data_IF_959719143214
#
_entry.id   IF_959719143214
#
_cell.length_a   1.000
_cell.length_b   1.000
_cell.length_c   1.000
_cell.angle_alpha   90.00
_cell.angle_beta   90.00
_cell.angle_gamma   90.00
#
_symmetry.space_group_name_H-M   'P 1'
#
loop_
_entity.id
_entity.type
_entity.pdbx_description
1 polymer ?
#
# COMPACT_ATOMS: atom_id res chain seq x y z
N UNK A 1 12.98 11.80 -6.32
CA UNK A 1 12.64 12.96 -5.57
C UNK A 1 12.42 14.01 -6.70
N UNK A 2 11.59 14.84 -6.81
CA UNK A 2 11.80 16.07 -7.82
C UNK A 2 13.10 16.90 -7.65
N UNK A 3 13.29 16.98 -6.33
CA UNK A 3 14.05 18.09 -6.31
C UNK A 3 15.90 17.60 -6.56
N UNK A 4 16.13 16.58 -6.36
CA UNK A 4 17.49 15.94 -6.69
C UNK A 4 17.47 14.56 -7.22
N UNK A 5 18.72 14.51 -7.74
CA UNK A 5 18.52 13.14 -8.63
C UNK A 5 19.03 11.83 -7.65
N UNK A 6 17.96 11.18 -7.91
CA UNK A 6 17.65 9.53 -7.06
C UNK A 6 17.19 8.76 -8.28
N UNK A 7 18.21 7.13 -8.13
CA UNK A 7 18.00 6.19 -8.80
C UNK A 7 16.15 5.71 -8.17
N UNK A 8 15.53 6.10 -7.54
CA UNK A 8 14.44 5.58 -6.84
C UNK A 8 14.45 4.13 -6.48
N UNK A 9 15.61 3.46 -5.58
CA UNK A 9 15.37 1.71 -5.47
C UNK A 9 14.88 1.56 -4.58
N UNK A 10 14.43 2.56 -3.52
CA UNK A 10 13.03 2.34 -2.67
C UNK A 10 12.05 3.20 -2.74
N UNK A 11 12.05 4.47 -3.52
CA UNK A 11 10.69 5.33 -3.55
C UNK A 11 10.97 5.22 -5.40
N UNK A 12 10.13 4.58 -6.04
CA UNK A 12 9.12 3.43 -5.44
C UNK A 12 9.73 2.93 -6.63
N UNK A 13 10.79 1.84 -6.65
CA UNK A 13 11.19 0.45 -7.14
C UNK A 13 10.72 -0.26 -6.55
N UNK A 14 10.86 -0.50 -5.26
CA UNK A 14 10.20 -1.27 -4.45
C UNK A 14 9.06 -1.72 -4.95
N UNK A 15 8.19 -0.48 -4.77
CA UNK A 15 6.69 -1.04 -4.81
C UNK A 15 6.40 -1.37 -6.16
N UNK A 16 7.41 -1.08 -6.96
CA UNK A 16 6.56 -1.82 -8.55
C UNK A 16 7.16 -3.33 -8.65
N UNK A 17 8.69 -3.40 -7.73
CA UNK A 17 9.20 -4.91 -8.27
C UNK A 17 8.06 -5.79 -7.07
N UNK A 18 7.74 -5.07 -5.93
CA UNK A 18 6.79 -5.83 -5.25
C UNK A 18 5.78 -6.41 -5.90
N UNK A 19 5.14 -5.33 -6.73
CA UNK A 19 3.56 -5.75 -7.50
C UNK A 19 4.08 -6.58 -8.77
N UNK A 20 5.21 -6.53 -9.75
CA UNK A 20 5.12 -7.10 -10.41
C UNK A 20 5.81 -8.77 -9.93
N UNK A 21 6.35 -9.20 -9.13
CA UNK A 21 6.52 -10.11 -8.70
C UNK A 21 5.52 -11.13 -8.32
N UNK A 22 4.52 -10.10 -7.28
CA UNK A 22 3.92 -10.65 -6.59
C UNK A 22 2.66 -11.21 -7.52
N UNK A 23 2.26 -10.54 -8.60
CA UNK A 23 1.43 -10.94 -10.14
C UNK A 23 2.13 -12.19 -10.66
N UNK A 24 3.03 -11.67 -10.65
CA UNK A 24 4.29 -13.32 -11.39
C UNK A 24 3.66 -14.54 -10.47
N UNK A 25 3.42 -14.32 -9.37
CA UNK A 25 3.28 -15.49 -8.22
C UNK A 25 1.75 -15.96 -8.35
N UNK A 26 0.93 -15.09 -8.38
CA UNK A 26 -0.27 -15.30 -8.46
C UNK A 26 -0.90 -16.09 -10.05
N UNK A 27 -0.18 -15.61 -11.09
CA UNK A 27 -0.53 -16.08 -12.17
C UNK A 27 -0.42 -17.60 -12.49
N UNK A 28 1.02 -17.84 -11.78
CA UNK A 28 1.27 -19.34 -11.31
C UNK A 28 0.83 -20.33 -10.85
N UNK A 29 -0.37 -19.58 -9.77
CA UNK A 29 -0.85 -20.65 -9.10
C UNK A 29 -2.14 -21.02 -9.49
N UNK A 30 -2.23 -20.69 -10.99
CA UNK A 30 -3.48 -21.07 -11.88
C UNK A 30 -4.67 -20.62 -11.20
N UNK A 31 -4.74 -19.53 -10.41
CA UNK A 31 -6.16 -19.61 -10.03
C UNK A 31 -6.78 -18.31 -10.58
N UNK A 32 -8.29 -17.73 -10.64
CA UNK A 32 -8.74 -17.17 -11.59
C UNK A 32 -9.31 -16.22 -10.99
N UNK A 33 -9.39 -14.79 -10.67
CA UNK A 33 -9.93 -13.65 -10.03
C UNK A 33 -10.91 -13.64 -10.26
N UNK A 34 -12.00 -13.23 -9.10
CA UNK A 34 -13.90 -12.88 -9.38
C UNK A 34 -13.48 -11.51 -9.57
N UNK A 35 -12.75 -10.62 -8.77
CA UNK A 35 -12.46 -9.46 -8.99
C UNK A 35 -11.51 -9.00 -10.08
N UNK A 36 -11.37 -7.86 -10.93
CA UNK A 36 -10.64 -7.36 -11.95
C UNK A 36 -9.22 -7.07 -10.92
N UNK A 37 -8.20 -7.38 -11.79
CA UNK A 37 -6.74 -6.79 -11.05
C UNK A 37 -6.10 -5.77 -11.80
N UNK A 38 -6.30 -4.25 -11.31
CA UNK A 38 -5.64 -3.28 -11.91
C UNK A 38 -4.40 -3.22 -11.32
N UNK A 39 -3.45 -2.66 -11.96
CA UNK A 39 -2.00 -2.58 -12.01
C UNK A 39 -1.98 -0.86 -12.57
N UNK A 40 -1.38 -0.06 -11.94
CA UNK A 40 -1.51 1.34 -12.34
C UNK A 40 0.41 1.40 -11.78
N UNK A 41 0.72 2.17 -12.31
CA UNK A 41 1.80 3.12 -12.14
C UNK A 41 2.32 4.46 -12.61
N UNK A 42 1.66 5.36 -11.47
CA UNK A 42 1.41 6.59 -12.02
C UNK A 42 2.89 7.66 -11.57
N UNK A 43 2.38 8.55 -12.83
CA UNK A 43 3.71 9.38 -13.12
C UNK A 43 3.43 10.88 -12.37
N UNK A 44 4.63 11.55 -12.26
CA UNK A 44 4.81 12.58 -11.60
C UNK A 44 4.12 13.02 -9.91
N UNK A 45 3.82 11.82 -8.83
CA UNK A 45 3.41 11.58 -7.23
C UNK A 45 4.15 12.43 -7.07
N UNK A 46 5.54 13.10 -6.98
CA UNK A 46 6.01 13.83 -6.25
C UNK A 46 5.82 15.43 -6.33
N UNK A 47 5.79 15.60 -7.76
CA UNK A 47 5.04 17.20 -7.93
C UNK A 47 3.92 17.19 -7.74
N UNK A 48 2.99 16.45 -6.76
CA UNK A 48 1.27 16.83 -6.89
C UNK A 48 0.67 15.78 -7.14
N UNK A 49 0.75 14.72 -6.89
CA UNK A 49 0.40 13.40 -7.18
C UNK A 49 -0.69 13.10 -8.91
N UNK A 50 -0.19 13.90 -9.49
CA UNK A 50 -1.32 13.92 -10.64
C UNK A 50 -1.11 12.77 -11.33
N UNK A 51 -0.73 11.93 -11.85
CA UNK A 51 -1.21 10.86 -11.77
C UNK A 51 -2.01 9.95 -11.25
N UNK A 52 -2.28 9.98 -10.40
CA UNK A 52 -3.35 8.94 -9.18
C UNK A 52 -4.50 10.13 -9.68
N UNK A 53 -4.19 11.61 -9.46
CA UNK A 53 -5.77 12.38 -9.48
C UNK A 53 -6.20 12.58 -11.12
N UNK A 54 -5.66 12.24 -12.02
CA UNK A 54 -5.56 11.85 -13.34
C UNK A 54 -6.23 10.71 -13.31
N UNK A 55 -5.92 9.53 -13.07
CA UNK A 55 -6.74 7.97 -12.86
C UNK A 55 -8.10 8.72 -12.36
N UNK A 56 -8.11 9.04 -10.99
CA UNK A 56 -9.21 8.85 -10.39
C UNK A 56 -10.70 9.72 -11.30
N UNK A 57 -9.98 11.14 -11.65
CA UNK A 57 -10.83 12.51 -12.69
C UNK A 57 -11.42 11.82 -14.20
N UNK A 58 -10.53 11.08 -14.66
CA UNK A 58 -10.45 10.65 -16.05
C UNK A 58 -10.43 9.40 -16.34
N UNK A 59 -9.82 8.66 -15.71
CA UNK A 59 -9.61 6.72 -16.35
C UNK A 59 -11.53 6.10 -16.12
N UNK A 60 -11.77 5.27 -16.96
CA UNK A 60 -13.09 4.46 -16.77
C UNK A 60 -13.18 3.96 -16.03
N UNK A 61 -12.35 3.27 -15.62
CA UNK A 61 -12.13 2.13 -14.39
C UNK A 61 -12.10 2.72 -12.99
N UNK A 62 -11.62 3.91 -12.80
CA UNK A 62 -11.53 4.37 -11.65
C UNK A 62 -12.94 4.32 -10.86
N UNK A 63 -14.19 4.18 -11.54
CA UNK A 63 -15.34 4.12 -10.92
C UNK A 63 -15.86 3.04 -10.39
N UNK A 64 -15.34 1.77 -10.74
CA UNK A 64 -15.43 0.72 -9.96
C UNK A 64 -14.40 -0.22 -9.23
N UNK A 65 -13.52 0.51 -8.95
CA UNK A 65 -12.37 0.50 -8.18
C UNK A 65 -12.75 0.27 -6.87
N UNK A 66 -12.81 -0.72 -6.37
CA UNK A 66 -13.54 -1.36 -4.72
C UNK A 66 -12.42 -1.28 -3.86
N UNK A 67 -10.74 -0.92 -3.97
CA UNK A 67 -10.05 -1.02 -2.96
C UNK A 67 -8.64 -1.06 -3.56
N UNK A 68 -7.69 -0.19 -3.25
CA UNK A 68 -6.62 0.38 -3.28
C UNK A 68 -5.40 -0.17 -2.26
N UNK A 69 -4.63 -0.98 -3.18
CA UNK A 69 -3.10 -1.39 -2.26
C UNK A 69 -2.24 -0.60 -2.96
N UNK A 70 -1.77 0.32 -2.51
CA UNK A 70 -0.35 1.66 -2.38
C UNK A 70 0.59 0.70 -2.02
N UNK A 71 1.91 0.46 -2.42
CA UNK A 71 2.91 0.26 -2.26
C UNK A 71 4.26 1.54 -2.16
N UNK A 72 4.89 1.67 -1.09
CA UNK A 72 5.56 2.86 -0.61
C UNK A 72 6.86 2.76 -0.34
N UNK A 73 7.75 3.72 -0.18
CA UNK A 73 8.97 3.68 0.86
C UNK A 73 9.13 5.22 1.37
N UNK A 74 9.52 5.45 2.33
CA UNK A 74 10.43 6.59 3.14
C UNK A 74 11.90 6.62 4.02
N UNK A 75 12.09 5.53 3.07
CA UNK A 75 13.22 4.94 3.83
C UNK A 75 14.04 3.87 3.07
N UNK A 76 15.15 3.18 3.69
CA UNK A 76 15.76 1.93 2.58
C UNK A 76 15.90 0.99 3.27
N UNK A 77 15.07 0.60 4.63
CA UNK A 77 15.42 0.01 5.63
C UNK A 77 13.71 -0.49 6.36
N UNK A 78 13.90 -1.52 7.32
CA UNK A 78 12.98 -1.89 8.42
C UNK A 78 11.64 -2.53 7.77
N UNK A 79 10.66 -2.77 8.91
CA UNK A 79 9.06 -3.54 8.23
C UNK A 79 8.55 -2.29 7.46
N UNK A 80 7.63 -2.66 6.68
CA UNK A 80 6.66 -2.40 5.73
C UNK A 80 5.54 -2.25 6.59
N UNK A 81 5.23 -1.27 7.00
CA UNK A 81 3.87 -0.83 7.77
C UNK A 81 2.54 -0.61 7.23
N UNK A 82 1.87 -1.17 7.71
CA UNK A 82 0.33 -0.71 6.84
C UNK A 82 -0.40 -0.05 7.36
N UNK A 83 -0.52 1.01 6.44
CA UNK A 83 -1.71 1.95 7.17
C UNK A 83 -3.04 2.05 6.37
N UNK A 84 -4.24 2.32 7.31
CA UNK A 84 -5.17 2.53 6.43
C UNK A 84 -5.94 3.79 5.54
N UNK A 85 -6.55 4.09 4.69
CA UNK A 85 -6.91 5.13 4.19
C UNK A 85 -8.03 5.47 3.46
N UNK A 86 -9.21 5.71 4.64
CA UNK A 86 -10.39 5.62 4.49
C UNK A 86 -11.17 7.13 4.93
N UNK A 87 -12.54 7.63 4.07
CA UNK A 87 -13.24 8.41 4.79
C UNK A 87 -14.17 8.28 5.94
N UNK A 88 -14.55 6.78 5.80
CA UNK A 88 -15.03 6.42 6.93
C UNK A 88 -14.73 5.96 7.93
N UNK A 89 -14.92 4.43 8.66
CA UNK A 89 -14.10 3.73 10.06
C UNK A 89 -13.61 2.87 8.91
N UNK A 90 -12.47 2.04 10.09
CA UNK A 90 -11.39 1.46 9.19
C UNK A 90 -11.49 -0.35 9.86
N UNK A 91 -13.04 -0.43 10.59
CA UNK A 91 -13.02 -1.60 11.05
C UNK A 91 -13.14 -2.94 10.58
N UNK A 92 -13.74 -2.76 9.01
CA UNK A 92 -14.13 -3.72 8.07
C UNK A 92 -12.55 -4.06 7.25
N UNK A 93 -11.96 -2.96 6.91
CA UNK A 93 -10.51 -2.77 6.50
C UNK A 93 -9.79 -3.82 7.07
N UNK A 94 -9.49 -3.39 8.44
CA UNK A 94 -8.50 -3.96 9.12
C UNK A 94 -8.94 -5.85 9.46
N UNK A 95 -10.18 -5.98 9.61
CA UNK A 95 -10.77 -7.15 9.62
C UNK A 95 -10.22 -7.96 8.44
N UNK A 96 -10.71 -7.20 7.19
CA UNK A 96 -10.11 -7.87 5.77
C UNK A 96 -8.61 -8.29 5.93
N UNK A 97 -7.87 -7.67 6.44
CA UNK A 97 -6.12 -7.52 6.61
C UNK A 97 -6.17 -8.88 7.13
N UNK A 98 -6.78 -8.57 8.54
CA UNK A 98 -6.35 -10.09 9.50
C UNK A 98 -6.76 -11.18 8.99
N UNK A 99 -7.94 -11.20 8.13
CA UNK A 99 -8.29 -12.44 7.42
C UNK A 99 -7.59 -13.13 6.44
N UNK A 100 -6.57 -11.83 5.64
CA UNK A 100 -5.49 -12.05 4.22
C UNK A 100 -4.35 -13.20 4.82
N UNK A 101 -4.78 -13.55 6.53
CA UNK A 101 -3.40 -14.46 6.67
C UNK A 101 -1.91 -13.90 6.06
N UNK A 102 -1.87 -12.31 6.54
CA UNK A 102 -0.16 -11.63 6.17
C UNK A 102 0.58 -12.79 7.36
N UNK A 103 2.15 -12.58 6.70
CA UNK A 103 3.14 -13.06 7.54
C UNK A 103 3.84 -11.72 8.10
N UNK A 104 3.88 -11.58 9.14
CA UNK A 104 4.37 -10.96 10.14
C UNK A 104 3.86 -9.58 9.96
N UNK A 105 2.87 -9.22 9.98
CA UNK A 105 2.05 -7.97 9.75
C UNK A 105 2.57 -7.21 10.63
N UNK A 106 2.86 -5.79 9.93
CA UNK A 106 3.16 -4.81 11.44
C UNK A 106 1.86 -3.51 10.63
N UNK A 107 1.07 -3.78 11.82
CA UNK A 107 0.25 -2.49 11.90
C UNK A 107 -0.27 -1.83 13.28
N UNK A 108 -1.03 -0.74 13.41
CA UNK A 108 -1.44 -0.21 14.84
C UNK A 108 -1.92 0.80 14.22
N UNK A 109 -3.28 0.87 15.29
CA UNK A 109 -3.85 2.37 15.56
C UNK A 109 -2.73 3.68 15.94
N UNK A 110 -2.03 3.03 16.94
CA UNK A 110 -1.10 4.17 16.58
C UNK A 110 -0.67 4.71 15.58
N UNK A 111 0.27 4.25 14.46
CA UNK A 111 0.77 3.97 13.56
C UNK A 111 0.04 4.84 12.36
N UNK A 112 -1.43 4.57 12.44
CA UNK A 112 -2.64 5.23 11.70
C UNK A 112 -3.13 6.99 12.48
N UNK A 113 -2.86 7.09 13.45
CA UNK A 113 -3.24 7.96 14.22
C UNK A 113 -1.56 9.17 14.33
N UNK A 114 -0.41 8.85 14.00
CA UNK A 114 0.55 9.42 13.94
C UNK A 114 0.48 9.68 12.77
N UNK A 115 0.24 8.93 11.61
CA UNK A 115 0.14 9.05 10.30
C UNK A 115 -0.75 10.37 9.43
N UNK A 116 -1.58 10.38 10.28
CA UNK A 116 -3.04 11.26 10.08
C UNK A 116 -2.76 13.08 10.74
N UNK A 117 -1.61 12.97 11.50
CA UNK A 117 -0.71 14.31 11.63
C UNK A 117 0.07 14.56 11.51
N UNK A 118 0.83 13.85 10.11
CA UNK A 118 1.74 14.48 9.31
C UNK A 118 1.67 14.87 8.18
N UNK A 119 1.76 15.49 7.46
CA UNK A 119 1.79 16.04 6.25
C UNK A 119 2.21 15.33 5.03
N UNK A 120 1.87 14.08 5.42
CA UNK A 120 2.37 13.40 4.14
C UNK A 120 1.03 12.51 3.37
N UNK A 121 1.19 13.38 1.93
CA UNK A 121 -0.07 12.64 0.97
C UNK A 121 1.19 11.49 0.08
N UNK A 122 -0.20 10.31 -0.25
CA UNK A 122 0.59 9.53 -1.17
C UNK A 122 -0.54 9.31 -1.99
N UNK A 123 -0.57 8.93 -3.33
CA UNK A 123 -1.62 8.07 -4.18
C UNK A 123 -3.03 7.81 -3.32
N UNK A 124 -2.64 6.82 -2.36
CA UNK A 124 -3.81 6.74 -1.37
C UNK A 124 -4.78 7.68 -1.24
N UNK A 125 -3.73 8.99 -0.88
CA UNK A 125 -4.50 10.12 -0.53
C UNK A 125 -6.15 10.30 -1.41
N UNK A 126 -5.07 10.22 -2.42
CA UNK A 126 -6.37 10.94 -3.81
C UNK A 126 -7.16 9.90 -4.13
N UNK A 127 -6.93 8.63 -3.66
CA UNK A 127 -8.00 7.86 -4.24
C UNK A 127 -9.31 7.63 -3.09
N UNK A 128 -8.98 8.11 -2.05
CA UNK A 128 -9.38 8.37 -0.68
C UNK A 128 -10.50 9.76 -1.05
N UNK A 129 -9.65 10.50 -1.30
CA UNK A 129 -10.28 11.84 -0.92
C UNK A 129 -11.44 12.04 -2.70
N UNK A 130 -11.08 12.02 -3.45
CA UNK A 130 -11.28 12.08 -5.08
C UNK A 130 -12.01 11.04 -4.93
N UNK A 131 -11.56 10.14 -5.35
CA UNK A 131 -12.24 8.49 -5.42
C UNK A 131 -13.52 8.14 -4.44
N UNK A 132 -13.15 8.47 -3.09
CA UNK A 132 -14.35 8.11 -2.02
C UNK A 132 -13.94 6.74 -2.15
N UNK A 133 -12.54 5.89 -2.46
CA UNK A 133 -12.33 4.86 -2.55
C UNK A 133 -11.84 3.84 -1.09
N UNK A 134 -11.79 2.84 -0.64
CA UNK A 134 -10.99 2.55 0.15
C UNK A 134 -9.64 1.69 0.00
N UNK A 135 -8.92 2.27 0.85
CA UNK A 135 -7.21 2.13 0.60
C UNK A 135 -6.53 1.45 1.86
N UNK A 136 -5.18 0.79 1.44
CA UNK A 136 -4.34 0.06 2.67
C UNK A 136 -2.78 0.86 1.71
N UNK A 137 -1.99 1.40 2.58
CA UNK A 137 -0.96 2.50 1.59
C UNK A 137 0.22 1.08 2.85
N UNK A 138 0.61 1.03 2.13
CA UNK A 138 2.41 -0.16 2.65
C UNK A 138 3.57 0.79 2.80
N UNK A 139 4.26 0.87 3.87
CA UNK A 139 5.39 1.73 3.65
C UNK A 139 6.49 1.25 4.53
N UNK A 140 7.97 1.20 4.18
CA UNK A 140 8.90 1.33 5.55
C UNK A 140 9.70 2.66 5.45
N UNK A 141 10.41 2.71 6.78
CA UNK A 141 10.71 4.03 6.97
C UNK A 141 12.04 4.11 7.55
N UNK A 142 12.51 3.00 8.34
CA UNK A 142 13.98 3.01 8.67
C UNK A 142 15.21 3.76 7.36
N UNK A 143 16.42 4.02 8.02
CA UNK A 143 17.11 4.37 7.11
C UNK A 143 17.00 5.69 5.89
N UNK A 144 15.50 6.15 6.65
CA UNK A 144 15.04 7.47 5.77
C UNK A 144 15.90 8.63 5.33
N UNK A 145 17.02 8.94 5.81
CA UNK A 145 18.54 9.64 5.13
C UNK A 145 18.41 9.50 3.72
N UNK A 146 17.85 8.26 3.50
CA UNK A 146 18.43 7.65 2.22
C UNK A 146 17.43 8.21 1.12
N UNK A 147 15.74 8.40 1.81
CA UNK A 147 15.03 8.81 1.29
C UNK A 147 14.88 10.22 0.85
N UNK A 148 14.55 9.94 -0.93
CA UNK A 148 14.54 11.70 -1.78
C UNK A 148 15.79 12.00 -1.58
N UNK A 149 16.82 11.33 -1.89
CA UNK A 149 18.13 11.58 -2.28
C UNK A 149 19.42 10.76 -2.92
N UNK A 150 20.51 11.17 -3.18
CA UNK A 150 21.16 10.46 -4.25
C UNK A 150 21.02 8.80 -4.47
N UNK A 151 21.28 8.80 -2.50
CA UNK A 151 21.48 7.44 -1.83
C UNK A 151 20.76 6.20 -1.95
N UNK A 152 19.35 6.77 -2.32
CA UNK A 152 17.91 5.76 -2.63
C UNK A 152 18.82 4.62 -3.89
N UNK A 153 19.64 3.97 -3.59
CA UNK A 153 20.26 3.13 -4.50
C UNK A 153 19.87 1.52 -4.16
N UNK A 154 19.85 1.05 -5.14
CA UNK A 154 19.69 -0.35 -5.02
C UNK A 154 20.79 -1.31 -3.67
N UNK A 155 21.94 -0.53 -4.10
CA UNK A 155 22.89 -1.28 -2.92
C UNK A 155 22.71 -0.47 -1.09
N UNK A 156 22.05 0.37 -1.42
CA UNK A 156 21.16 0.33 0.02
C UNK A 156 19.91 0.45 0.77
N UNK A 157 19.19 -0.44 -0.45
CA UNK A 157 18.06 -0.83 0.25
C UNK A 157 18.00 -2.72 0.87
N UNK A 158 17.64 -2.67 1.99
CA UNK A 158 17.51 -3.49 2.72
C UNK A 158 16.80 -4.43 1.79
N UNK A 159 17.23 -6.02 1.41
CA UNK A 159 16.92 -7.17 0.76
C UNK A 159 15.50 -7.77 1.57
N UNK A 160 15.83 -8.10 3.02
CA UNK A 160 15.30 -8.61 4.15
C UNK A 160 13.71 -7.19 4.18
N UNK A 161 13.51 -5.60 3.85
CA UNK A 161 12.43 -5.14 3.82
C UNK A 161 11.99 -5.31 2.41
N UNK A 162 12.41 -5.28 1.55
CA UNK A 162 12.00 -5.98 0.01
C UNK A 162 11.45 -7.01 0.18
N UNK A 163 11.49 -7.91 0.94
CA UNK A 163 11.00 -9.29 1.01
C UNK A 163 9.85 -9.23 1.97
N UNK A 164 9.88 -8.44 3.33
CA UNK A 164 8.70 -8.32 3.84
C UNK A 164 7.73 -7.53 3.30
N UNK A 165 7.69 -6.50 2.47
CA UNK A 165 6.84 -5.80 1.54
C UNK A 165 6.59 -6.57 0.67
N UNK A 166 7.06 -7.47 0.19
CA UNK A 166 6.49 -8.32 -1.35
C UNK A 166 5.86 -9.57 -0.61
N UNK A 167 5.84 -9.77 0.60
CA UNK A 167 5.04 -11.24 1.64
C UNK A 167 3.67 -10.03 2.15
N UNK A 168 3.22 -9.00 1.87
CA UNK A 168 2.12 -8.32 1.79
C UNK A 168 1.21 -8.77 0.65
N UNK A 169 1.52 -8.74 -0.50
CA UNK A 169 1.12 -8.54 -1.65
C UNK A 169 0.30 -9.98 -2.02
N UNK A 170 0.88 -10.66 -2.46
CA UNK A 170 0.45 -12.36 -2.59
C UNK A 170 -0.64 -12.88 -2.09
N UNK A 171 -0.83 -12.55 -0.56
CA UNK A 171 -1.79 -13.35 -0.15
C UNK A 171 -2.70 -11.96 0.17
N UNK A 172 -2.70 -10.63 0.32
CA UNK A 172 -3.93 -10.23 -0.33
C UNK A 172 -4.14 -10.03 -1.70
N UNK A 173 -3.40 -10.33 -2.27
CA UNK A 173 -4.02 -10.83 -3.74
C UNK A 173 -5.50 -11.74 -3.81
N UNK A 174 -4.65 -12.99 -3.30
CA UNK A 174 -5.53 -14.36 -3.00
C UNK A 174 -6.81 -13.83 -2.44
N UNK A 175 -6.60 -12.94 -1.32
CA UNK A 175 -7.95 -12.34 -0.67
C UNK A 175 -8.95 -11.94 -1.24
N UNK A 176 -8.18 -10.84 -1.67
CA UNK A 176 -8.66 -9.65 -2.54
C UNK A 176 -9.66 -9.58 -3.65
N UNK A 177 -9.08 -10.89 -4.43
CA UNK A 177 -9.63 -11.19 -5.90
C UNK A 177 -10.90 -12.24 -5.19
N UNK A 178 -10.94 -12.63 -4.34
CA UNK A 178 -12.27 -13.65 -4.11
C UNK A 178 -13.27 -12.73 -3.19
N UNK A 179 -12.59 -11.77 -2.67
CA UNK A 179 -13.88 -11.44 -1.74
C UNK A 179 -15.01 -10.16 -1.93
N UNK A 180 -15.97 -10.17 -1.19
CA UNK A 180 -16.91 -9.25 -1.58
C UNK A 180 -16.48 -7.26 -1.07
N UNK A 181 -15.78 -6.69 -1.90
CA UNK A 181 -15.12 -5.44 -1.88
C UNK A 181 -16.18 -4.33 -1.37
N UNK A 182 -17.07 -4.31 -1.92
CA UNK A 182 -18.58 -3.72 -1.14
C UNK A 182 -18.80 -3.69 0.17
N UNK A 183 -18.59 -4.87 0.94
CA UNK A 183 -18.37 -4.59 2.43
C UNK A 183 -17.35 -4.48 3.10
N UNK A 184 -16.07 -3.52 2.31
CA UNK A 184 -15.31 -2.87 2.94
C UNK A 184 -15.21 -1.66 3.79
N UNK A 185 -16.28 -0.80 3.36
CA UNK A 185 -16.58 0.09 3.56
C UNK A 185 -17.28 -0.12 5.66
N UNK A 186 -16.69 1.14 6.09
CA UNK A 186 -17.51 0.88 7.56
C UNK A 186 -17.96 2.07 8.20
N UNK A 187 -18.57 2.38 9.39
CA UNK A 187 -18.86 4.02 9.94
C UNK A 187 -17.65 3.76 11.25
N UNK A 188 -17.25 2.91 11.57
CA UNK A 188 -16.65 2.70 12.77
C UNK A 188 -14.86 2.24 12.84
N UNK A 189 -14.46 3.08 13.52
CA UNK A 189 -13.21 2.48 13.34
C UNK A 189 -12.99 1.50 14.57
N UNK A 190 -11.91 0.49 14.25
CA UNK A 190 -11.33 -0.48 15.67
C UNK A 190 -10.09 0.35 15.84
N UNK A 191 -9.50 -0.09 17.20
CA UNK A 191 -8.47 -0.09 17.59
C UNK A 191 -7.64 -1.62 17.46
N UNK A 192 -6.75 -1.55 17.19
CA UNK A 192 -5.91 -2.80 16.17
C UNK A 192 -3.82 -2.20 16.80
N UNK A 193 -4.11 -3.55 16.81
CA UNK A 193 -2.21 -3.68 17.06
C UNK A 193 -2.14 -5.10 16.46
N UNK A 194 -1.33 -5.49 15.85
CA UNK A 194 -0.37 -6.50 15.28
C UNK A 194 0.74 -6.87 16.52
N UNK A 195 0.63 -8.40 16.89
CA UNK A 195 1.56 -9.20 17.21
C UNK A 195 2.34 -10.13 15.87
N UNK A 196 3.47 -10.74 16.24
CA UNK A 196 4.06 -11.29 15.10
C UNK A 196 3.10 -12.83 14.63
N UNK A 197 2.26 -13.29 15.19
CA UNK A 197 1.78 -13.87 14.62
C UNK A 197 -0.49 -14.21 14.97
N UNK A 198 -0.68 -12.70 15.21
CA UNK A 198 -1.94 -12.56 15.40
C UNK A 198 -1.85 -11.21 15.42
N UNK A 199 -3.26 -10.48 14.62
CA UNK A 199 -3.96 -9.05 15.20
C UNK A 199 -4.96 -9.30 16.05
N UNK A 200 -5.00 -8.30 17.33
CA UNK A 200 -5.77 -7.69 18.01
C UNK A 200 -6.90 -6.85 17.25
N UNK A 201 -7.95 -6.81 17.44
CA UNK A 201 -8.72 -6.00 16.82
C UNK A 201 -10.19 -5.65 18.14
#
# INVERSE_FOLDING_TARGET
>A
SALVPSFGASDAGSGVVTILESLRAYNASGKKPINDIIVVFTDAEEIGLVGASLFVEKHPWAKNVGLVLNFEARGSGGPSNMIVETNGGNTNLIKAFAAADVCYPVASSLMYSVYKMLPNDTDSTVFREDGDIESMFFAFIDDHYDYHTANDTVENLDIETLQHQGSYLLPLLHYFAESDLSSLKAEKDSVYVNMPIVTFI
#
